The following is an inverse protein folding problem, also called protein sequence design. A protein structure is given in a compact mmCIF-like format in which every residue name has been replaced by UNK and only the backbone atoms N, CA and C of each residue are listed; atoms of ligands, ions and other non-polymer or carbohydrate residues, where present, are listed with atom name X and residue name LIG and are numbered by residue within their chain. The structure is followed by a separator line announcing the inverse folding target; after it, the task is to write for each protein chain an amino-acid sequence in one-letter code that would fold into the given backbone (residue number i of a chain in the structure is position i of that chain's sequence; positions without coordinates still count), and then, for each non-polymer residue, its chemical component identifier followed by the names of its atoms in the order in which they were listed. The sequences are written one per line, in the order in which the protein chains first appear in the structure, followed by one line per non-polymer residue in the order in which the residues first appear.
data_IF_108940485286
#
_entry.id   IF_108940485286
#
_cell.length_a   1.000
_cell.length_b   1.000
_cell.length_c   1.000
_cell.angle_alpha   90.00
_cell.angle_beta   90.00
_cell.angle_gamma   90.00
#
_symmetry.space_group_name_H-M   'P 1'
#
loop_
_entity.id
_entity.type
_entity.pdbx_description
1 polymer ?
#
# COMPACT_ATOMS: atom_id res chain seq x y z
N UNK A 1 -14.97 6.44 -16.19
CA UNK A 1 -14.45 6.36 -14.67
C UNK A 1 -13.32 6.95 -14.71
N UNK A 2 -12.62 5.78 -16.50
CA UNK A 2 -11.34 6.15 -16.51
C UNK A 2 -11.52 6.95 -18.09
N UNK A 3 -10.77 8.13 -18.36
CA UNK A 3 -11.24 8.91 -19.37
C UNK A 3 -10.58 10.09 -19.41
N UNK A 4 -10.41 11.03 -18.75
CA UNK A 4 -10.03 12.00 -18.73
C UNK A 4 -8.55 12.21 -18.44
N UNK A 5 -7.97 12.69 -18.94
CA UNK A 5 -6.06 12.54 -18.99
C UNK A 5 -5.92 13.90 -18.58
N UNK A 6 -6.74 14.81 -19.49
CA UNK A 6 -6.56 16.23 -18.94
C UNK A 6 -7.10 17.17 -18.09
N UNK A 7 -7.61 16.33 -17.56
CA UNK A 7 -8.79 17.17 -16.03
C UNK A 7 -8.27 16.38 -14.85
N UNK A 8 -7.04 17.54 -14.03
CA UNK A 8 -6.56 17.40 -13.39
C UNK A 8 -7.35 17.00 -12.17
N UNK A 9 -8.74 17.96 -12.49
CA UNK A 9 -9.55 17.48 -10.92
C UNK A 9 -10.03 15.95 -10.70
N UNK A 10 -10.03 15.41 -11.93
CA UNK A 10 -10.85 13.84 -12.29
C UNK A 10 -10.07 12.94 -11.09
N UNK A 11 -8.44 13.32 -11.17
CA UNK A 11 -7.55 12.36 -10.65
C UNK A 11 -7.72 12.81 -8.92
N UNK A 12 -7.99 13.81 -8.38
CA UNK A 12 -8.39 14.02 -7.14
C UNK A 12 -8.39 12.59 -6.05
N UNK A 13 -9.53 12.28 -6.97
CA UNK A 13 -9.88 11.43 -5.96
C UNK A 13 -9.23 10.37 -6.28
N UNK A 14 -8.98 9.36 -7.13
CA UNK A 14 -7.81 8.39 -7.33
C UNK A 14 -6.30 8.76 -6.29
N UNK A 15 -5.89 10.10 -6.31
CA UNK A 15 -4.77 10.34 -5.77
C UNK A 15 -4.88 10.11 -3.98
N UNK A 16 -5.97 10.72 -3.56
CA UNK A 16 -6.62 10.24 -2.76
C UNK A 16 -6.72 8.77 -1.87
N UNK A 17 -7.12 7.89 -2.64
CA UNK A 17 -7.48 6.89 -2.95
C UNK A 17 -6.20 6.00 -2.84
N UNK A 18 -5.10 6.41 -3.62
CA UNK A 18 -3.80 5.90 -3.44
C UNK A 18 -3.19 6.20 -2.58
N UNK A 19 -2.90 7.45 -1.70
CA UNK A 19 -2.32 7.42 -0.44
C UNK A 19 -2.89 7.56 0.42
N UNK A 20 -4.05 7.42 0.92
CA UNK A 20 -4.97 6.62 2.27
C UNK A 20 -4.62 4.88 2.05
N UNK A 21 -4.51 4.64 1.02
CA UNK A 21 -4.07 3.14 1.05
C UNK A 21 -2.77 2.61 1.33
N UNK A 22 -1.91 3.60 0.55
CA UNK A 22 -0.37 3.25 1.07
C UNK A 22 -0.49 3.81 2.84
N UNK A 23 -1.20 5.15 3.68
CA UNK A 23 -0.94 5.72 4.73
C UNK A 23 -1.23 3.73 5.34
N UNK A 24 -2.56 3.54 5.20
CA UNK A 24 -2.83 2.78 5.62
C UNK A 24 -2.07 1.03 5.54
N UNK A 25 -1.69 0.72 5.28
CA UNK A 25 -0.92 -0.29 4.57
C UNK A 25 0.56 -0.19 5.64
N UNK A 26 0.99 0.95 5.85
CA UNK A 26 2.08 1.02 6.69
C UNK A 26 1.85 0.54 8.19
N UNK A 27 0.31 1.27 8.65
CA UNK A 27 -0.49 1.01 9.93
C UNK A 27 -0.47 -0.48 10.44
N UNK A 28 -0.88 -1.27 9.08
CA UNK A 28 -1.16 -2.57 9.46
C UNK A 28 -0.19 -3.36 9.40
N UNK A 29 0.92 -3.03 8.79
CA UNK A 29 2.46 -3.47 8.94
C UNK A 29 2.78 -3.80 10.16
N UNK A 30 2.95 -2.46 11.01
CA UNK A 30 2.94 -2.52 12.44
C UNK A 30 2.08 -3.61 13.22
N UNK A 31 0.87 -3.28 13.04
CA UNK A 31 -0.16 -4.09 13.80
C UNK A 31 0.28 -5.50 13.26
N UNK A 32 0.57 -6.06 12.09
CA UNK A 32 1.21 -7.59 11.81
C UNK A 32 2.14 -7.80 12.78
N UNK A 33 3.38 -6.50 12.54
CA UNK A 33 4.45 -7.04 13.42
C UNK A 33 4.70 -7.29 14.45
N UNK A 34 3.46 -6.59 15.58
CA UNK A 34 3.00 -6.66 16.88
C UNK A 34 2.27 -8.13 17.37
N UNK A 35 1.42 -8.57 16.41
CA UNK A 35 0.93 -9.70 16.42
C UNK A 35 0.99 -11.03 15.90
N UNK A 36 2.40 -10.96 14.95
CA UNK A 36 2.76 -12.66 14.54
C UNK A 36 4.26 -11.84 15.37
N UNK A 37 5.05 -11.44 15.72
CA UNK A 37 6.07 -11.08 16.30
C UNK A 37 7.15 -10.96 15.10
N UNK A 38 7.74 -9.94 15.77
CA UNK A 38 8.67 -9.06 13.98
C UNK A 38 9.88 -10.05 13.95
N UNK A 39 10.11 -11.12 13.94
CA UNK A 39 10.85 -12.38 13.08
C UNK A 39 10.13 -12.83 12.42
N UNK A 40 8.96 -13.96 12.67
CA UNK A 40 7.99 -14.39 11.66
C UNK A 40 7.45 -13.73 10.70
N UNK A 41 7.05 -12.32 11.42
CA UNK A 41 7.07 -10.96 10.27
C UNK A 41 8.26 -11.10 9.07
N UNK A 42 8.90 -10.71 9.33
CA UNK A 42 10.60 -10.11 9.15
C UNK A 42 10.51 -11.34 7.53
N UNK A 43 10.16 -12.44 8.15
CA UNK A 43 10.77 -13.37 7.19
C UNK A 43 9.61 -13.97 6.35
N UNK A 44 8.31 -13.63 6.42
CA UNK A 44 7.34 -13.45 5.27
C UNK A 44 7.28 -12.16 4.20
N UNK A 45 7.78 -10.98 5.09
CA UNK A 45 8.07 -9.78 3.97
C UNK A 45 9.85 -9.92 2.98
N UNK A 46 10.80 -10.91 3.71
CA UNK A 46 11.72 -11.63 2.44
C UNK A 46 10.71 -12.05 1.27
N UNK A 47 9.47 -13.01 1.67
CA UNK A 47 8.95 -13.81 0.65
C UNK A 47 8.13 -12.88 -0.05
N UNK A 48 7.37 -12.22 0.46
CA UNK A 48 6.74 -11.48 -0.58
C UNK A 48 6.93 -9.47 0.24
N UNK A 49 8.15 -9.52 -0.66
CA UNK A 49 8.81 -7.72 -0.85
C UNK A 49 7.82 -6.86 -1.45
N UNK A 50 6.93 -7.08 -2.27
CA UNK A 50 5.99 -6.12 -2.61
C UNK A 50 4.83 -5.83 -1.65
N UNK A 51 4.62 -4.67 -1.28
CA UNK A 51 3.27 -4.55 -0.57
C UNK A 51 1.52 -4.09 -0.82
N UNK A 52 1.81 -3.73 -1.84
CA UNK A 52 0.72 -3.29 -2.63
C UNK A 52 0.28 -3.16 -3.84
N UNK A 53 1.61 -3.46 -4.72
CA UNK A 53 1.54 -3.48 -6.17
C UNK A 53 2.79 -4.40 -6.73
N UNK A 54 2.61 -5.76 -7.03
CA UNK A 54 3.80 -6.29 -7.59
C UNK A 54 4.55 -5.87 -8.56
N UNK A 55 5.79 -6.07 -8.46
CA UNK A 55 7.15 -4.99 -9.16
C UNK A 55 6.80 -3.42 -9.12
N UNK A 56 6.42 -3.09 -8.39
CA UNK A 56 6.52 -1.60 -8.08
C UNK A 56 6.53 -1.04 -6.33
N UNK A 57 5.99 -1.69 -5.47
CA UNK A 57 5.31 -1.30 -3.99
C UNK A 57 5.32 -2.20 -3.46
#
# INVERSE_FOLDING_TARGET
MFGHPGNLWAWTYSIFVISFFTVRQRFDERECAQKYGAEKWAEYQERVPYRIFPGIY
#
